data_IF_832497703889
#
_entry.id   IF_832497703889
#
_cell.length_a   1.000
_cell.length_b   1.000
_cell.length_c   1.000
_cell.angle_alpha   90.00
_cell.angle_beta   90.00
_cell.angle_gamma   90.00
#
_symmetry.space_group_name_H-M   'P 1'
#
loop_
_entity.id
_entity.type
_entity.pdbx_description
1 polymer ?
#
# COMPACT_ATOMS: atom_id res chain seq x y z
N UNK A 1 26.76 5.35 3.77
CA UNK A 1 26.03 6.53 4.49
C UNK A 1 25.21 5.61 5.17
N UNK A 2 25.45 5.42 6.70
CA UNK A 2 24.95 4.29 7.15
C UNK A 2 23.86 4.69 7.81
N UNK A 3 22.55 3.56 8.29
CA UNK A 3 21.58 4.45 8.65
C UNK A 3 19.66 4.06 7.51
N UNK A 4 19.43 5.54 8.87
CA UNK A 4 17.90 5.79 8.18
C UNK A 4 18.14 6.67 7.13
N UNK A 5 16.82 6.53 5.93
CA UNK A 5 17.04 8.15 4.93
C UNK A 5 15.81 7.51 4.53
N UNK A 6 15.23 8.73 4.09
CA UNK A 6 14.12 9.22 3.29
C UNK A 6 13.99 9.73 1.71
N UNK A 7 13.51 8.83 1.02
CA UNK A 7 13.98 9.09 -0.56
C UNK A 7 12.89 8.93 -1.60
N UNK A 8 12.91 9.17 -2.37
CA UNK A 8 11.50 8.94 -3.73
C UNK A 8 12.42 7.71 -4.29
N UNK A 9 10.93 6.76 -5.05
CA UNK A 9 11.34 5.78 -5.76
C UNK A 9 11.50 6.02 -7.26
N UNK A 10 12.49 5.69 -7.51
CA UNK A 10 13.15 5.99 -9.25
C UNK A 10 12.95 5.04 -9.92
N UNK A 11 12.91 3.62 -9.76
CA UNK A 11 12.23 2.40 -10.44
C UNK A 11 11.84 1.55 -9.54
N UNK A 12 11.71 0.68 -10.58
CA UNK A 12 10.48 -0.65 -9.88
C UNK A 12 11.02 -1.76 -10.64
N UNK A 13 11.10 -2.62 -10.20
CA UNK A 13 11.20 -4.74 -10.59
C UNK A 13 10.21 -4.79 -9.38
N UNK A 14 9.05 -5.03 -10.61
CA UNK A 14 7.75 -5.89 -10.11
C UNK A 14 7.80 -7.20 -10.17
N UNK A 15 9.04 -7.84 -10.89
CA UNK A 15 8.88 -9.16 -10.61
C UNK A 15 9.79 -9.23 -9.53
N UNK A 16 10.18 -8.65 -8.70
CA UNK A 16 11.82 -9.14 -7.65
C UNK A 16 11.36 -8.51 -6.30
N UNK A 17 9.77 -7.36 -6.23
CA UNK A 17 9.77 -6.89 -5.59
C UNK A 17 10.42 -5.42 -5.19
N UNK A 18 11.65 -5.46 -5.96
CA UNK A 18 12.50 -4.19 -5.77
C UNK A 18 12.26 -2.99 -6.01
N UNK A 19 13.02 -1.96 -5.43
CA UNK A 19 12.91 -0.71 -5.80
C UNK A 19 14.59 0.52 -5.62
N UNK A 20 14.65 0.78 -6.86
CA UNK A 20 15.75 2.51 -6.73
C UNK A 20 15.16 3.34 -5.94
N UNK A 21 15.68 3.82 -5.20
CA UNK A 21 15.62 4.97 -4.51
C UNK A 21 16.81 6.33 -5.11
N UNK A 22 16.00 7.81 -5.16
CA UNK A 22 16.72 8.67 -5.55
C UNK A 22 16.70 9.31 -4.17
N UNK A 23 17.62 9.64 -3.28
CA UNK A 23 17.50 10.61 -2.37
C UNK A 23 18.33 12.33 -3.07
N UNK A 24 17.60 13.26 -3.00
CA UNK A 24 18.07 14.47 -3.31
C UNK A 24 18.67 15.26 -2.25
N UNK A 25 18.58 14.92 -1.12
CA UNK A 25 19.51 15.66 -0.05
C UNK A 25 21.17 15.39 -0.58
N UNK A 26 20.98 14.55 -0.88
CA UNK A 26 22.44 13.45 -1.06
C UNK A 26 22.86 13.57 -2.35
N UNK A 27 22.91 14.61 -3.20
CA UNK A 27 23.61 14.95 -4.75
C UNK A 27 22.67 13.98 -5.37
N UNK A 28 21.33 13.94 -5.12
CA UNK A 28 20.44 12.97 -6.29
C UNK A 28 21.20 11.56 -6.20
N UNK A 29 22.01 11.19 -5.37
CA UNK A 29 22.35 9.46 -5.49
C UNK A 29 21.08 8.83 -5.37
N UNK A 30 21.64 7.52 -5.97
CA UNK A 30 20.40 6.17 -6.50
C UNK A 30 21.07 5.17 -5.86
N UNK A 31 20.19 4.73 -4.76
CA UNK A 31 20.74 2.98 -4.52
C UNK A 31 20.63 2.44 -5.70
N UNK A 32 21.43 1.04 -5.14
CA UNK A 32 20.98 -0.49 -5.71
C UNK A 32 19.67 -0.64 -5.65
N UNK A 33 19.29 -1.65 -5.95
CA UNK A 33 17.82 -2.09 -6.35
C UNK A 33 18.26 -2.91 -4.26
N UNK A 34 16.82 -2.24 -4.01
CA UNK A 34 16.82 -2.61 -2.58
C UNK A 34 14.93 -3.25 -2.77
N UNK A 35 15.34 -4.65 -1.46
CA UNK A 35 13.88 -5.35 -1.42
C UNK A 35 12.71 -5.02 -1.08
N UNK A 36 11.64 -4.69 -1.44
CA UNK A 36 9.97 -4.30 -0.39
C UNK A 36 10.27 -5.56 0.50
N UNK A 37 9.12 -5.31 1.73
CA UNK A 37 8.86 -6.12 3.03
C UNK A 37 8.08 -6.89 2.28
N UNK A 38 7.92 -8.18 2.45
CA UNK A 38 7.20 -9.32 1.90
C UNK A 38 6.25 -9.23 2.63
N UNK A 39 5.56 -8.60 3.80
CA UNK A 39 4.08 -8.80 4.02
C UNK A 39 2.98 -8.82 3.35
N UNK A 40 2.86 -7.83 2.39
CA UNK A 40 2.04 -7.54 1.13
C UNK A 40 2.85 -7.45 -0.26
N UNK A 41 1.92 -7.61 -1.38
CA UNK A 41 2.55 -7.15 -2.53
C UNK A 41 1.77 -5.61 -2.69
N UNK A 42 2.40 -4.61 -2.42
CA UNK A 42 2.26 -3.40 -2.37
C UNK A 42 3.35 -2.10 -2.81
N UNK A 43 3.72 -2.97 -4.70
CA UNK A 43 4.58 -1.40 -4.98
C UNK A 43 4.34 -0.25 -4.79
N UNK A 44 4.89 0.39 -4.26
CA UNK A 44 5.18 2.26 -4.29
C UNK A 44 5.43 2.67 -5.94
N UNK A 45 4.51 3.79 -5.90
CA UNK A 45 4.75 4.51 -7.67
C UNK A 45 6.18 5.32 -7.69
N UNK A 46 6.40 5.17 -9.04
CA UNK A 46 7.92 6.19 -9.58
C UNK A 46 7.51 7.81 -8.29
N UNK A 47 8.45 8.29 -7.95
CA UNK A 47 8.29 9.27 -7.20
C UNK A 47 7.91 9.03 -5.69
N UNK A 48 6.85 8.47 -5.48
CA UNK A 48 6.55 8.18 -3.88
C UNK A 48 7.78 8.19 -2.92
N UNK A 49 7.47 8.87 -1.69
CA UNK A 49 8.28 8.76 -0.69
C UNK A 49 8.35 7.67 -0.06
N UNK A 50 9.32 7.43 0.32
CA UNK A 50 9.80 6.05 0.88
C UNK A 50 10.74 6.06 2.31
N UNK A 51 10.78 4.97 3.21
CA UNK A 51 11.83 5.09 4.25
C UNK A 51 13.03 3.68 3.81
N UNK A 52 13.94 3.95 3.76
CA UNK A 52 15.30 2.90 3.66
C UNK A 52 16.20 2.71 4.95
N UNK A 53 16.97 1.98 5.17
CA UNK A 53 18.00 1.40 5.52
C UNK A 53 19.13 1.15 4.52
N UNK A 54 19.84 1.78 5.16
CA UNK A 54 20.90 1.74 4.04
C UNK A 54 22.76 1.06 5.05
N UNK A 55 23.34 0.41 4.12
CA UNK A 55 24.72 -0.10 4.59
C UNK A 55 25.62 1.03 4.04
N UNK A 56 26.96 0.47 4.67
CA UNK A 56 28.55 1.71 4.43
C UNK A 56 28.36 1.87 3.04
N UNK A 57 28.16 0.91 2.20
CA UNK A 57 28.78 0.97 0.47
C UNK A 57 27.29 2.26 -0.07
N UNK A 58 26.53 2.31 0.56
CA UNK A 58 25.41 3.02 -0.15
C UNK A 58 24.97 2.16 -1.51
N UNK A 59 25.18 1.05 -1.45
CA UNK A 59 24.53 -0.09 -2.49
C UNK A 59 23.78 -0.89 -2.05
N UNK A 60 23.72 -1.57 -0.81
CA UNK A 60 22.51 -2.85 -0.05
C UNK A 60 21.66 -1.90 1.23
N UNK A 61 20.74 -2.85 1.13
CA UNK A 61 20.01 -2.39 2.08
C UNK A 61 18.58 -2.33 1.72
N UNK A 62 17.66 -1.88 2.54
CA UNK A 62 16.17 -2.82 2.43
C UNK A 62 15.14 -1.37 2.75
N UNK A 63 14.29 -1.59 1.54
CA UNK A 63 13.21 -0.30 1.47
C UNK A 63 11.93 -0.65 2.40
N UNK A 64 11.51 -0.10 3.64
CA UNK A 64 10.55 -0.40 4.37
C UNK A 64 9.24 -0.12 3.58
N UNK A 65 9.33 1.03 2.14
CA UNK A 65 8.10 1.16 1.89
C UNK A 65 7.70 2.78 1.86
N UNK A 66 6.04 3.12 1.57
CA UNK A 66 5.76 4.88 1.60
C UNK A 66 5.53 4.33 3.08
N UNK A 67 5.84 6.15 3.53
CA UNK A 67 5.48 6.55 4.86
C UNK A 67 4.86 7.77 4.58
N UNK A 68 4.25 8.04 5.56
CA UNK A 68 3.07 9.23 5.69
C UNK A 68 4.00 10.58 5.66
N UNK A 69 3.42 11.68 5.59
CA UNK A 69 3.92 13.07 5.27
C UNK A 69 2.78 14.30 4.95
N UNK A 70 3.79 15.18 4.47
CA UNK A 70 2.58 16.27 4.42
C UNK A 70 2.23 16.37 2.83
N UNK A 71 2.98 15.71 1.99
CA UNK A 71 2.46 14.65 0.57
C UNK A 71 1.71 13.53 0.72
N UNK A 72 2.13 12.90 1.78
CA UNK A 72 1.59 11.24 1.44
C UNK A 72 0.46 11.40 2.71
N UNK A 73 -0.51 11.74 2.76
CA UNK A 73 -1.59 11.80 4.12
C UNK A 73 -2.10 10.56 4.27
N UNK A 74 -2.60 10.31 5.89
CA UNK A 74 -3.20 9.01 6.01
C UNK A 74 -4.81 9.02 5.55
N UNK A 75 -5.59 7.80 4.89
CA UNK A 75 -6.11 7.90 4.51
C UNK A 75 -7.70 7.91 5.16
N UNK A 76 -7.07 7.58 6.52
CA UNK A 76 -8.40 7.54 7.07
C UNK A 76 -7.62 8.28 8.71
N UNK A 77 -8.67 9.18 9.76
CA UNK A 77 -7.80 9.60 11.28
C UNK A 77 -8.20 8.57 12.17
N UNK A 78 -8.81 7.38 11.83
CA UNK A 78 -9.55 6.56 12.54
C UNK A 78 -9.96 4.97 11.92
N UNK A 79 -9.61 3.67 13.12
CA UNK A 79 -10.22 2.72 12.33
C UNK A 79 -8.79 2.23 11.42
N UNK A 80 -9.28 1.01 10.50
CA UNK A 80 -8.24 0.39 9.59
C UNK A 80 -9.39 1.17 8.18
N UNK A 81 -8.23 1.86 7.35
CA UNK A 81 -8.75 2.07 6.17
C UNK A 81 -7.53 1.18 5.06
N UNK A 82 -7.71 0.84 3.56
CA UNK A 82 -7.01 0.82 2.78
C UNK A 82 -7.76 0.93 1.26
N UNK A 83 -6.75 1.45 0.19
CA UNK A 83 -7.11 1.45 -0.86
C UNK A 83 -6.61 0.77 -1.87
N UNK A 84 -6.90 0.04 -2.54
CA UNK A 84 -6.67 -0.96 -3.42
C UNK A 84 -7.10 -0.05 -5.06
N UNK A 85 -6.72 0.06 -6.27
CA UNK A 85 -6.82 0.24 -6.72
C UNK A 85 -8.84 0.80 -7.21
N UNK A 86 -8.54 1.91 -6.14
CA UNK A 86 -10.40 2.46 -6.10
C UNK A 86 -11.27 1.49 -4.86
N UNK A 87 -11.14 0.61 -4.90
CA UNK A 87 -11.20 -0.27 -3.84
C UNK A 87 -11.15 0.26 -2.95
N UNK A 88 -12.07 -0.02 -1.26
CA UNK A 88 -12.08 0.94 -0.12
C UNK A 88 -12.30 -0.11 1.13
N UNK A 89 -11.34 -0.69 1.45
CA UNK A 89 -11.44 -1.99 2.61
C UNK A 89 -11.31 -1.04 4.32
N UNK A 90 -12.33 -1.27 4.95
CA UNK A 90 -13.07 -0.02 5.79
C UNK A 90 -13.00 -1.48 7.26
N UNK A 91 -12.16 -0.61 8.49
CA UNK A 91 -13.04 -1.60 9.61
C UNK A 91 -12.89 -0.61 10.76
N UNK A 92 -14.19 -0.22 11.27
CA UNK A 92 -14.23 0.83 12.23
C UNK A 92 -15.95 0.45 12.84
N UNK A 93 -15.45 0.68 14.62
CA UNK A 93 -16.82 0.18 15.69
C UNK A 93 -17.38 -0.84 15.33
N UNK A 94 -16.60 -2.07 14.60
CA UNK A 94 -16.96 -3.35 14.32
C UNK A 94 -17.86 -3.65 13.20
N UNK A 95 -17.58 -2.55 12.37
CA UNK A 95 -18.29 -2.61 10.90
C UNK A 95 -17.13 -2.87 9.92
N UNK A 96 -17.22 -3.41 8.81
CA UNK A 96 -16.46 -4.04 8.07
C UNK A 96 -16.95 -3.58 6.91
N UNK A 97 -15.96 -3.01 5.39
CA UNK A 97 -16.82 -2.39 4.81
C UNK A 97 -15.78 -2.49 3.62
N UNK A 98 -16.36 -3.31 2.44
CA UNK A 98 -15.42 -3.02 1.25
C UNK A 98 -16.49 -2.39 0.13
N UNK A 99 -16.11 -1.05 -0.59
CA UNK A 99 -16.79 -0.48 -0.91
C UNK A 99 -15.60 -0.60 -2.60
N UNK A 100 -16.29 -0.62 -3.48
CA UNK A 100 -16.07 -0.37 -4.99
C UNK A 100 -16.29 0.75 -5.69
N UNK A 101 -16.15 1.22 -7.21
CA UNK A 101 -16.78 2.54 -7.50
C UNK A 101 -18.36 2.36 -7.24
N UNK A 102 -19.02 3.32 -8.18
CA UNK A 102 -20.04 3.90 -7.87
C UNK A 102 -20.82 3.54 -6.83
N UNK A 103 -20.74 3.31 -5.49
CA UNK A 103 -22.08 3.18 -4.81
C UNK A 103 -21.89 1.69 -4.37
N UNK A 104 -21.09 0.72 -4.83
CA UNK A 104 -21.69 -0.77 -4.72
C UNK A 104 -20.64 -1.00 -3.53
N UNK A 105 -21.51 -2.00 -2.61
CA UNK A 105 -20.56 -2.45 -1.26
C UNK A 105 -20.69 -3.49 -0.81
N UNK A 106 -20.11 -4.39 -0.13
CA UNK A 106 -20.59 -5.47 0.92
C UNK A 106 -20.24 -5.14 2.13
N UNK A 107 -20.99 -4.82 3.07
CA UNK A 107 -20.88 -4.07 4.33
C UNK A 107 -21.58 -5.67 5.80
N UNK A 108 -20.47 -5.26 6.30
CA UNK A 108 -21.10 -6.21 7.75
C UNK A 108 -21.02 -5.46 8.82
N UNK A 109 -21.86 -5.16 9.64
CA UNK A 109 -22.46 -4.87 10.67
C UNK A 109 -23.09 -5.40 11.76
N UNK A 110 -23.01 -5.66 13.07
CA UNK A 110 -23.65 -6.14 14.20
C UNK A 110 -24.58 -7.32 13.48
N UNK A 111 -24.01 -8.45 13.17
CA UNK A 111 -24.47 -10.20 12.85
C UNK A 111 -25.39 -9.59 10.96
N UNK A 112 -25.21 -8.63 10.52
CA UNK A 112 -26.07 -8.22 9.18
C UNK A 112 -25.01 -7.75 8.34
N UNK A 113 -25.09 -8.70 7.29
CA UNK A 113 -24.37 -8.87 6.09
C UNK A 113 -25.52 -8.01 5.00
N UNK A 114 -25.10 -6.87 4.22
CA UNK A 114 -25.60 -6.13 3.80
C UNK A 114 -25.07 -6.00 2.14
N UNK A 115 -25.44 -5.77 1.06
CA UNK A 115 -24.80 -6.09 -0.33
C UNK A 115 -25.75 -5.59 -1.05
N UNK A 116 -24.92 -4.12 -1.65
CA UNK A 116 -25.57 -3.27 -2.72
C UNK A 116 -24.59 -3.42 -3.72
N UNK A 117 -25.65 -3.67 -4.92
CA UNK A 117 -24.99 -3.45 -6.38
C UNK A 117 -26.56 -3.23 -7.29
N UNK A 118 -26.17 -2.91 -8.34
CA UNK A 118 -27.31 -2.55 -9.81
C UNK A 118 -27.22 -4.21 -10.03
N UNK A 119 -26.71 -5.17 -9.70
CA UNK A 119 -27.03 -6.48 -10.00
C UNK A 119 -26.66 -7.38 -9.01
N UNK A 120 -27.23 -8.43 -8.28
CA UNK A 120 -26.72 -9.23 -7.59
C UNK A 120 -26.80 -10.76 -8.01
N UNK A 121 -25.86 -11.39 -8.12
CA UNK A 121 -26.03 -13.06 -8.56
C UNK A 121 -25.21 -13.88 -7.83
N UNK A 122 -26.02 -14.58 -6.86
CA UNK A 122 -25.56 -15.48 -5.95
C UNK A 122 -25.83 -16.77 -6.79
N UNK A 123 -24.43 -17.31 -6.73
CA UNK A 123 -24.10 -18.69 -7.51
C UNK A 123 -23.59 -19.78 -6.26
N UNK A 124 -24.95 -20.68 -5.51
CA UNK A 124 -24.32 -21.94 -4.89
C UNK A 124 -24.25 -22.78 -5.57
N UNK A 125 -23.03 -23.48 -5.51
CA UNK A 125 -22.61 -24.78 -6.58
C UNK A 125 -22.66 -25.65 -5.71
N UNK A 126 -23.65 -26.38 -4.57
CA UNK A 126 -24.04 -27.15 -3.63
C UNK A 126 -24.92 -27.62 -3.94
N UNK A 127 -24.66 -28.91 -4.57
CA UNK A 127 -25.69 -29.68 -5.06
C UNK A 127 -27.24 -30.29 -4.04
N UNK A 128 -27.61 -29.13 -3.11
CA UNK A 128 -28.33 -29.37 -1.59
C UNK A 128 -29.53 -28.80 -2.32
#
# INVERSE_FOLDING_TARGET
MQGYYVGRVSNIDTEKGYVKVTYPEYDNTVSEWLPLLAFEYQMPEIGALVATFLDDERGNGICFGKIYSNEQKPPANVGYKKIVDGMEITKKDNVFSVKFDDNNYIRFSGGTMTIKADKVNIIDNTEG
#
